data_IF_968950336413
#
_entry.id   IF_968950336413
#
_cell.length_a   1.000
_cell.length_b   1.000
_cell.length_c   1.000
_cell.angle_alpha   90.00
_cell.angle_beta   90.00
_cell.angle_gamma   90.00
#
_symmetry.space_group_name_H-M   'P 1'
#
loop_
_entity.id
_entity.type
_entity.pdbx_description
1 polymer ?
#
# COMPACT_ATOMS: atom_id res chain seq x y z
N UNK A 1 22.72 6.11 17.12
CA UNK A 1 21.18 5.94 17.28
C UNK A 1 20.55 6.68 18.52
N UNK A 2 21.44 6.74 19.86
CA UNK A 2 20.51 7.15 21.17
C UNK A 2 20.41 8.59 20.91
N UNK A 3 20.84 10.13 20.30
CA UNK A 3 20.84 11.00 20.14
C UNK A 3 19.53 11.86 19.76
N UNK A 4 18.66 11.46 19.03
CA UNK A 4 17.18 11.12 18.82
C UNK A 4 16.12 10.78 19.78
N UNK A 5 16.27 9.87 20.74
CA UNK A 5 15.71 9.42 21.44
C UNK A 5 15.60 10.01 23.09
N UNK A 6 16.60 10.77 23.66
CA UNK A 6 16.65 11.86 24.44
C UNK A 6 16.15 13.51 24.13
N UNK A 7 15.99 13.58 22.78
CA UNK A 7 15.28 14.94 22.49
C UNK A 7 13.76 14.94 22.64
N UNK A 8 13.25 15.64 23.00
CA UNK A 8 11.43 15.92 23.42
C UNK A 8 10.58 15.58 21.59
N UNK A 9 10.24 14.64 22.14
CA UNK A 9 8.86 14.09 21.25
C UNK A 9 8.37 15.08 20.18
N UNK A 10 7.64 16.25 20.61
CA UNK A 10 6.72 17.25 20.19
C UNK A 10 8.03 17.58 18.81
N UNK A 11 9.73 18.06 19.18
CA UNK A 11 10.44 18.51 18.14
C UNK A 11 10.72 17.59 17.16
N UNK A 12 10.68 16.15 17.40
CA UNK A 12 11.30 15.09 16.26
C UNK A 12 10.18 14.29 15.67
N UNK A 13 9.00 14.00 16.73
CA UNK A 13 8.11 13.39 15.67
C UNK A 13 7.49 14.06 14.68
N UNK A 14 7.38 15.06 14.58
CA UNK A 14 6.72 15.87 13.52
C UNK A 14 7.93 15.80 12.18
N UNK A 15 9.11 15.42 12.16
CA UNK A 15 10.24 15.57 11.60
C UNK A 15 10.21 14.33 10.84
N UNK A 16 9.90 13.12 11.54
CA UNK A 16 9.46 12.10 11.12
C UNK A 16 9.08 11.37 10.57
N UNK A 17 7.66 12.00 10.73
CA UNK A 17 6.38 11.77 9.97
C UNK A 17 6.69 12.57 8.53
N UNK A 18 7.12 14.05 8.64
CA UNK A 18 7.02 14.62 6.96
C UNK A 18 8.24 13.43 6.39
N UNK A 19 9.01 12.48 6.99
CA UNK A 19 9.76 12.24 6.15
C UNK A 19 9.17 10.47 5.72
N UNK A 20 8.04 10.23 6.15
CA UNK A 20 7.69 8.88 5.88
C UNK A 20 6.15 9.65 4.97
N UNK A 21 5.73 10.63 4.76
CA UNK A 21 5.05 11.16 4.28
C UNK A 21 5.68 11.32 2.71
N UNK A 22 6.69 11.94 3.09
CA UNK A 22 7.59 12.30 1.70
C UNK A 22 8.21 10.48 0.80
N UNK A 23 8.40 9.64 2.03
CA UNK A 23 8.64 8.70 0.97
C UNK A 23 7.75 8.01 0.79
N UNK A 24 5.96 7.76 1.25
CA UNK A 24 5.24 7.42 0.57
C UNK A 24 4.65 8.33 -1.01
N UNK A 25 4.82 9.39 -0.64
CA UNK A 25 4.96 10.23 -1.80
C UNK A 25 5.78 9.80 -2.98
N UNK A 26 7.11 10.13 -2.68
CA UNK A 26 7.90 9.18 -3.80
C UNK A 26 7.40 7.82 -4.54
N UNK A 27 7.33 6.45 -3.55
CA UNK A 27 7.13 5.29 -4.06
C UNK A 27 5.42 5.82 -5.49
N UNK A 28 4.41 6.41 -4.09
CA UNK A 28 3.33 6.78 -5.64
C UNK A 28 3.87 7.50 -6.76
N UNK A 29 4.59 8.31 -6.92
CA UNK A 29 4.70 9.09 -7.97
C UNK A 29 5.77 7.61 -8.83
N UNK A 30 6.54 7.07 -8.84
CA UNK A 30 7.63 6.24 -9.14
C UNK A 30 6.33 5.07 -9.79
N UNK A 31 5.16 5.13 -9.05
CA UNK A 31 4.30 3.96 -9.29
C UNK A 31 3.45 4.36 -10.53
N UNK A 32 3.14 5.96 -10.95
CA UNK A 32 2.47 6.71 -11.90
C UNK A 32 3.15 6.03 -13.60
N UNK A 33 4.74 6.05 -13.35
CA UNK A 33 5.56 6.18 -14.47
C UNK A 33 5.16 4.30 -15.33
N UNK A 34 4.38 3.79 -14.37
CA UNK A 34 4.30 2.86 -14.82
C UNK A 34 3.17 2.01 -15.58
N UNK A 35 2.91 1.65 -16.69
CA UNK A 35 1.78 1.09 -17.19
C UNK A 35 0.98 -0.11 -16.68
N UNK A 36 -0.58 0.68 -16.06
CA UNK A 36 -1.60 -0.05 -15.20
C UNK A 36 -1.28 -1.50 -16.10
N UNK A 37 -1.76 -3.05 -15.19
CA UNK A 37 -1.87 -4.14 -15.62
C UNK A 37 -0.80 -5.11 -16.28
N UNK A 38 0.12 -4.27 -15.93
CA UNK A 38 1.85 -5.39 -15.83
C UNK A 38 1.73 -5.94 -14.65
N UNK A 39 1.91 -7.25 -15.14
CA UNK A 39 1.61 -8.42 -13.77
C UNK A 39 2.08 -8.79 -12.41
N UNK A 40 3.26 -7.20 -12.30
CA UNK A 40 4.11 -6.86 -10.95
C UNK A 40 4.37 -5.73 -11.00
N UNK A 41 3.35 -4.78 -10.12
CA UNK A 41 4.03 -3.32 -9.89
C UNK A 41 4.68 -3.18 -8.35
N UNK A 42 6.13 -3.75 -8.76
CA UNK A 42 7.03 -3.47 -7.29
C UNK A 42 6.76 -2.35 -6.67
N UNK A 43 6.25 -0.84 -7.72
CA UNK A 43 5.95 0.53 -7.10
C UNK A 43 5.28 0.48 -6.32
N UNK A 44 4.16 -0.36 -7.13
CA UNK A 44 2.55 -0.45 -5.92
C UNK A 44 2.70 -0.77 -4.34
N UNK A 45 3.73 -1.86 -4.89
CA UNK A 45 4.20 -3.10 -3.32
C UNK A 45 4.91 -2.33 -2.40
N UNK A 46 5.85 -1.09 -3.39
CA UNK A 46 6.29 -0.33 -1.95
C UNK A 46 5.48 0.89 -1.61
N UNK A 47 4.68 1.43 -1.86
CA UNK A 47 3.51 2.41 -1.50
C UNK A 47 2.81 2.01 -0.51
N UNK A 48 2.42 0.58 -0.90
CA UNK A 48 1.37 -0.19 0.31
C UNK A 48 2.63 -0.40 1.37
N UNK A 49 4.27 -1.19 1.20
CA UNK A 49 4.93 -0.65 2.51
C UNK A 49 5.18 0.54 3.27
N UNK A 50 5.23 1.35 2.41
CA UNK A 50 5.51 3.12 2.94
C UNK A 50 4.07 3.85 3.69
N UNK A 51 2.70 3.15 2.92
CA UNK A 51 1.44 2.83 3.46
C UNK A 51 1.45 2.38 5.06
N UNK A 52 1.61 1.34 5.36
CA UNK A 52 2.18 0.64 6.41
C UNK A 52 2.91 1.54 7.56
N UNK A 53 3.86 1.72 6.72
CA UNK A 53 4.96 2.47 7.70
C UNK A 53 4.65 3.50 8.19
N UNK A 54 3.76 4.83 7.40
CA UNK A 54 3.70 5.75 7.76
C UNK A 54 2.45 5.55 8.97
N UNK A 55 1.24 4.49 8.86
CA UNK A 55 0.13 4.14 9.45
C UNK A 55 0.78 3.90 10.82
N UNK A 56 1.66 2.83 10.97
CA UNK A 56 2.65 2.82 12.25
C UNK A 56 3.12 3.70 12.82
N UNK A 57 3.63 4.39 11.91
CA UNK A 57 4.11 5.91 12.64
C UNK A 57 3.77 6.76 13.51
N UNK A 58 2.20 7.29 12.43
CA UNK A 58 1.08 8.01 12.94
C UNK A 58 0.50 7.74 14.18
N UNK A 59 0.12 5.82 14.44
CA UNK A 59 -0.34 5.40 15.76
C UNK A 59 0.30 5.70 16.53
N UNK A 60 2.10 5.80 16.49
CA UNK A 60 2.84 5.58 17.83
C UNK A 60 3.13 7.53 18.21
N UNK A 61 2.51 7.96 16.99
CA UNK A 61 2.27 9.61 17.60
C UNK A 61 1.32 10.52 17.89
N UNK A 62 0.66 9.06 18.48
CA UNK A 62 -0.94 9.73 19.74
C UNK A 62 -0.70 10.67 20.50
N UNK A 63 0.49 9.86 21.35
CA UNK A 63 0.94 11.37 22.02
C UNK A 63 1.35 12.76 22.05
N UNK A 64 1.73 12.66 21.14
CA UNK A 64 2.11 14.12 20.71
C UNK A 64 0.59 15.04 20.19
N UNK A 65 0.00 14.19 19.42
CA UNK A 65 -1.08 15.06 18.97
C UNK A 65 -2.28 14.39 18.56
N UNK A 66 -2.97 13.54 19.38
CA UNK A 66 -4.10 12.67 19.16
C UNK A 66 -4.82 12.61 17.65
N UNK A 67 -5.82 14.11 17.79
CA UNK A 67 -6.38 14.24 16.87
C UNK A 67 -5.91 14.08 15.16
N UNK A 68 -4.57 15.55 15.20
CA UNK A 68 -4.01 14.76 13.92
C UNK A 68 -3.26 13.54 13.44
N UNK A 69 -2.67 13.14 14.58
CA UNK A 69 -2.00 11.38 14.48
C UNK A 69 -3.23 10.50 14.04
N UNK A 70 -4.20 10.65 14.80
CA UNK A 70 -5.42 9.85 14.22
C UNK A 70 -5.82 9.59 12.55
N UNK A 71 -6.18 10.77 12.35
CA UNK A 71 -6.49 10.91 10.85
C UNK A 71 -4.96 11.05 9.35
N UNK A 72 -4.34 10.95 9.99
CA UNK A 72 -3.23 10.24 9.36
C UNK A 72 -3.20 9.25 9.45
N UNK A 73 -3.28 8.49 10.40
CA UNK A 73 -3.48 6.98 10.72
C UNK A 73 -4.25 6.31 9.88
N UNK A 74 -5.53 7.08 9.59
CA UNK A 74 -7.05 6.54 9.19
C UNK A 74 -6.61 6.60 7.77
N UNK A 75 -6.06 7.55 7.21
CA UNK A 75 -5.97 7.99 5.98
C UNK A 75 -4.58 7.20 5.15
N UNK A 76 -4.21 6.98 5.79
CA UNK A 76 -2.37 5.79 5.44
C UNK A 76 -3.44 4.33 5.64
N UNK A 77 -4.09 4.10 6.48
CA UNK A 77 -4.87 2.97 6.58
C UNK A 77 -5.74 2.59 5.19
N UNK A 78 -6.64 3.93 4.63
CA UNK A 78 -7.35 3.55 3.70
C UNK A 78 -6.51 3.58 1.84
N UNK A 79 -5.21 3.69 2.03
CA UNK A 79 -4.19 3.57 1.33
C UNK A 79 -3.59 2.19 0.82
N UNK A 80 -3.23 1.52 2.39
CA UNK A 80 -2.93 0.31 2.47
C UNK A 80 -3.79 -0.44 2.26
N UNK A 81 -4.89 -0.24 2.46
CA UNK A 81 -6.20 -1.67 2.12
C UNK A 81 -6.38 -1.74 0.83
N UNK A 82 -6.65 -0.82 -0.16
CA UNK A 82 -6.64 -0.64 -1.74
C UNK A 82 -5.18 -1.26 -1.68
N UNK A 83 -4.42 -1.19 -1.73
CA UNK A 83 -3.08 -1.42 -2.30
C UNK A 83 -3.10 -3.00 -1.24
N UNK A 84 -3.73 -3.41 -0.45
CA UNK A 84 -3.77 -4.89 -0.24
C UNK A 84 -4.51 -5.53 -1.41
N UNK A 85 -5.44 -4.99 -1.26
CA UNK A 85 -6.76 -5.63 -2.53
C UNK A 85 -6.01 -5.99 -3.72
N UNK A 86 -5.12 -5.06 -4.34
CA UNK A 86 -4.37 -5.10 -5.29
C UNK A 86 -2.98 -6.85 -5.38
N UNK A 87 -2.07 -6.20 -4.15
CA UNK A 87 -1.36 -7.42 -3.70
C UNK A 87 -1.99 -8.69 -4.12
N UNK A 88 -3.37 -8.81 -3.16
CA UNK A 88 -3.71 -10.15 -3.19
C UNK A 88 -4.05 -10.79 -3.94
N UNK A 89 -4.50 -9.98 -4.90
CA UNK A 89 -5.25 -10.63 -6.42
C UNK A 89 -3.78 -10.82 -6.98
N UNK A 90 -2.85 -9.94 -7.15
CA UNK A 90 -1.37 -10.36 -7.53
C UNK A 90 -0.99 -11.79 -7.22
N UNK A 91 -0.67 -12.38 -5.89
CA UNK A 91 -0.47 -12.91 -5.48
C UNK A 91 -1.54 -14.54 -5.91
N UNK A 92 -2.52 -14.11 -5.81
CA UNK A 92 -3.13 -15.46 -6.21
C UNK A 92 -3.38 -15.50 -7.45
N UNK A 93 -3.55 -14.59 -8.55
CA UNK A 93 -2.94 -15.06 -9.63
C UNK A 93 -1.85 -15.92 -10.37
N UNK A 94 -0.90 -16.01 -9.68
CA UNK A 94 0.62 -16.83 -9.41
C UNK A 94 0.41 -17.84 -8.70
N UNK A 95 -0.60 -18.08 -8.16
CA UNK A 95 -0.94 -19.23 -7.34
C UNK A 95 -1.81 -19.70 -8.01
N UNK A 96 -2.96 -19.73 -8.94
CA UNK A 96 -4.11 -20.24 -9.74
C UNK A 96 -3.05 -20.04 -11.00
N UNK A 97 -2.34 -19.93 -11.69
CA UNK A 97 -1.34 -20.31 -12.61
C UNK A 97 -0.76 -21.61 -12.30
N UNK A 98 -0.12 -21.44 -11.19
CA UNK A 98 0.55 -23.06 -10.73
C UNK A 98 -0.09 -23.65 -10.65
N UNK A 99 -1.77 -23.97 -10.06
CA UNK A 99 -2.99 -24.90 -10.14
C UNK A 99 -3.36 -25.45 -11.28
N UNK A 100 -3.44 -24.12 -12.30
CA UNK A 100 -3.86 -24.73 -13.34
C UNK A 100 -2.95 -25.44 -14.51
N UNK A 101 -1.33 -25.16 -14.22
CA UNK A 101 -0.29 -25.95 -14.46
C UNK A 101 -0.44 -27.61 -14.00
N UNK A 102 -0.29 -27.49 -13.14
CA UNK A 102 -0.41 -28.81 -12.10
C UNK A 102 -1.50 -29.51 -12.42
N UNK A 103 -2.77 -29.09 -12.65
CA UNK A 103 -4.18 -29.54 -13.02
C UNK A 103 -4.05 -29.98 -14.78
N UNK A 104 -3.79 -29.25 -15.03
CA UNK A 104 -3.07 -29.86 -16.79
C UNK A 104 -2.09 -30.99 -16.92
N UNK A 105 -1.13 -30.95 -15.82
CA UNK A 105 -0.09 -32.19 -15.84
C UNK A 105 -0.87 -33.47 -14.97
N UNK A 106 -1.39 -33.62 -14.15
CA UNK A 106 -2.46 -34.58 -14.16
C UNK A 106 -4.11 -34.81 -14.68
N UNK A 107 -3.68 -34.42 -15.96
CA UNK A 107 -5.06 -34.79 -16.95
C UNK A 107 -6.53 -34.40 -16.61
N UNK A 108 -6.41 -33.42 -15.49
CA UNK A 108 -7.55 -32.39 -15.28
C UNK A 108 -8.12 -30.90 -15.79
N UNK A 109 -9.09 -30.58 -15.67
CA UNK A 109 -9.19 -29.35 -16.56
C UNK A 109 -8.61 -28.11 -15.79
N UNK A 110 -8.02 -27.36 -16.77
CA UNK A 110 -7.10 -26.18 -15.81
C UNK A 110 -8.33 -24.73 -16.62
N UNK A 111 -9.21 -24.79 -17.15
CA UNK A 111 -9.97 -23.73 -17.27
C UNK A 111 -10.96 -22.87 -16.27
N UNK A 112 -11.01 -23.75 -15.28
CA UNK A 112 -11.23 -22.96 -14.14
C UNK A 112 -10.57 -22.04 -13.40
N UNK A 113 -9.40 -22.37 -13.32
CA UNK A 113 -8.11 -21.73 -12.58
C UNK A 113 -7.91 -20.59 -13.55
N UNK A 114 -8.06 -20.75 -14.99
CA UNK A 114 -7.79 -19.49 -15.55
C UNK A 114 -9.08 -18.50 -16.00
N UNK A 115 -10.23 -19.18 -15.35
CA UNK A 115 -11.21 -18.10 -15.20
C UNK A 115 -10.91 -17.00 -13.51
N UNK A 116 -10.59 -17.98 -13.19
CA UNK A 116 -10.50 -16.95 -11.90
C UNK A 116 -9.21 -16.36 -11.63
N UNK A 117 -8.20 -16.97 -12.51
CA UNK A 117 -6.75 -15.91 -12.74
C UNK A 117 -7.38 -14.20 -13.48
N UNK A 118 -8.17 -14.63 -14.87
CA UNK A 118 -8.52 -13.36 -14.75
C UNK A 118 -9.84 -12.21 -14.25
N UNK A 119 -10.31 -13.09 -13.26
CA UNK A 119 -10.75 -12.48 -12.05
C UNK A 119 -10.03 -11.38 -11.41
N UNK A 120 -9.03 -11.96 -10.79
CA UNK A 120 -8.42 -11.33 -10.79
C UNK A 120 -7.42 -10.19 -10.94
N UNK A 121 -7.05 -10.63 -12.12
CA UNK A 121 -6.83 -9.40 -12.89
C UNK A 121 -7.46 -8.04 -12.93
N UNK A 122 -8.68 -8.56 -13.15
CA UNK A 122 -9.56 -7.48 -13.20
C UNK A 122 -10.06 -6.25 -11.99
N UNK A 123 -9.87 -7.38 -10.53
CA UNK A 123 -9.57 -7.02 -9.11
C UNK A 123 -8.68 -6.41 -8.83
N UNK A 124 -7.70 -6.72 -9.54
CA UNK A 124 -6.17 -5.33 -9.40
C UNK A 124 -6.39 -4.30 -10.25
N UNK A 125 -6.93 -4.40 -11.16
CA UNK A 125 -7.23 -3.22 -12.12
C UNK A 125 -7.79 -1.94 -11.31
N UNK A 126 -9.13 -2.42 -11.11
CA UNK A 126 -9.97 -2.04 -9.91
C UNK A 126 -9.36 -1.61 -9.20
N UNK A 127 -8.97 -1.92 -7.83
CA UNK A 127 -8.65 -1.59 -7.07
C UNK A 127 -7.30 -0.64 -7.68
N UNK A 128 -6.34 -1.09 -8.32
CA UNK A 128 -4.88 0.77 -8.91
C UNK A 128 -6.04 1.72 -9.45
N UNK A 129 -7.58 1.77 -9.67
CA UNK A 129 -8.04 2.37 -10.20
C UNK A 129 -8.85 3.42 -8.74
N UNK A 130 -9.07 2.78 -7.80
CA UNK A 130 -9.77 3.29 -6.70
C UNK A 130 -8.33 3.96 -5.97
N UNK A 131 -7.56 3.46 -5.99
CA UNK A 131 -6.04 4.00 -5.17
C UNK A 131 -6.22 5.17 -6.08
N UNK A 132 -5.30 5.29 -7.44
CA UNK A 132 -5.64 6.27 -8.20
C UNK A 132 -6.79 7.66 -7.58
N UNK A 133 -7.89 7.11 -7.70
CA UNK A 133 -9.04 8.20 -6.68
C UNK A 133 -8.83 8.65 -5.55
N UNK A 134 -8.65 7.99 -4.76
CA UNK A 134 -8.27 8.02 -2.78
C UNK A 134 -6.84 8.80 -3.11
N UNK A 135 -5.88 8.43 -3.71
CA UNK A 135 -4.90 9.53 -3.31
C UNK A 135 -4.72 10.52 -4.11
N UNK A 136 -5.86 11.29 -4.84
CA UNK A 136 -6.04 12.64 -5.10
C UNK A 136 -6.64 13.33 -3.69
N UNK A 137 -7.50 12.50 -2.93
CA UNK A 137 -7.73 12.81 -1.53
C UNK A 137 -7.10 12.73 -0.52
N UNK A 138 -5.60 12.38 -0.73
CA UNK A 138 -4.29 12.08 0.49
C UNK A 138 -3.83 13.08 1.04
N UNK A 139 -4.82 13.89 2.16
CA UNK A 139 -4.01 15.25 3.10
C UNK A 139 -3.70 13.96 4.08
N UNK A 140 -1.86 14.64 4.17
CA UNK A 140 -1.86 14.43 5.29
C UNK A 140 -0.91 15.86 6.22
N UNK A 141 -2.02 15.63 7.43
CA UNK A 141 -2.15 16.62 8.21
C UNK A 141 -0.69 16.79 8.85
N UNK A 142 -0.47 18.25 9.13
CA UNK A 142 0.90 18.18 10.04
C UNK A 142 0.73 18.26 11.36
N UNK A 143 1.82 17.25 11.80
CA UNK A 143 1.39 17.23 13.53
C UNK A 143 2.07 18.29 14.21
N UNK A 144 2.90 18.99 13.58
CA UNK A 144 3.62 20.54 14.17
C UNK A 144 2.55 21.61 14.10
N UNK A 145 2.48 22.71 14.85
CA UNK A 145 2.10 24.07 14.83
C UNK A 145 2.50 24.54 13.66
#
# INVERSE_FOLDING_TARGET
>A
MALLASRPAHKVVPKLIRRDVKRLRNAVREAKDHPAGTSDHPTLHQARKDGKRLRYAAEAATPVNRERATRLADAAHGIQKILGDHQDSVVTRDLLRRLGAQAFLQGENGFSYGRLHAREEYTALDAEARFHREWKNFHSPSLGK
#
